data_IF_843631829123
#
_entry.id   IF_843631829123
#
_cell.length_a   1.000
_cell.length_b   1.000
_cell.length_c   1.000
_cell.angle_alpha   90.00
_cell.angle_beta   90.00
_cell.angle_gamma   90.00
#
_symmetry.space_group_name_H-M   'P 1'
#
loop_
_entity.id
_entity.type
_entity.pdbx_description
1 polymer ?
#
# COMPACT_ATOMS: atom_id res chain seq x y z
N UNK A 1 -22.33 -56.61 17.92
CA UNK A 1 -21.95 -55.43 17.16
C UNK A 1 -20.89 -55.53 16.47
N UNK A 2 -20.83 -55.34 14.90
CA UNK A 2 -19.51 -55.64 14.07
C UNK A 2 -18.97 -54.43 14.43
N UNK A 3 -17.67 -54.02 14.74
CA UNK A 3 -17.14 -52.98 14.83
C UNK A 3 -16.68 -52.89 13.32
N UNK A 4 -16.59 -51.33 12.65
CA UNK A 4 -16.18 -51.09 11.52
C UNK A 4 -15.26 -51.03 10.82
N UNK A 5 -14.70 -51.73 9.76
CA UNK A 5 -13.82 -52.13 9.11
C UNK A 5 -12.58 -50.79 9.19
N UNK A 6 -11.71 -50.29 9.83
CA UNK A 6 -10.79 -49.17 9.40
C UNK A 6 -9.53 -49.56 8.20
N UNK A 7 -9.72 -48.83 7.52
CA UNK A 7 -9.05 -49.34 6.14
C UNK A 7 -7.25 -48.68 6.61
N UNK A 8 -6.41 -49.93 6.35
CA UNK A 8 -5.03 -49.43 6.92
C UNK A 8 -3.98 -48.56 6.19
N UNK A 9 -3.54 -48.06 6.70
CA UNK A 9 -2.56 -46.75 6.16
C UNK A 9 -1.86 -46.71 4.94
N UNK A 10 -1.47 -48.19 4.59
CA UNK A 10 -1.09 -48.22 2.98
C UNK A 10 -2.18 -48.69 1.82
N UNK A 11 -3.69 -48.78 2.71
CA UNK A 11 -5.02 -48.27 1.75
C UNK A 11 -5.34 -47.18 1.87
N UNK A 12 -5.13 -45.96 2.83
CA UNK A 12 -5.45 -45.16 2.36
C UNK A 12 -4.20 -43.89 1.30
N UNK A 13 -3.30 -44.23 1.75
CA UNK A 13 -1.78 -44.22 0.88
C UNK A 13 -2.21 -44.62 -0.52
N UNK A 14 -3.11 -45.63 -0.83
CA UNK A 14 -3.13 -45.77 -1.98
C UNK A 14 -4.63 -45.63 -2.95
N UNK A 15 -5.36 -44.57 -1.75
CA UNK A 15 -6.92 -44.32 -2.23
C UNK A 15 -6.88 -42.79 -2.83
N UNK A 16 -5.25 -42.11 -3.61
CA UNK A 16 -5.06 -40.75 -4.10
C UNK A 16 -4.17 -41.43 -5.09
N UNK A 17 -4.54 -41.38 -6.23
CA UNK A 17 -3.53 -42.04 -7.03
C UNK A 17 -2.79 -40.92 -7.70
N UNK A 18 -1.74 -40.72 -8.22
CA UNK A 18 -0.90 -39.42 -8.97
C UNK A 18 -1.83 -38.93 -10.35
N UNK A 19 -2.81 -39.83 -11.23
CA UNK A 19 -3.62 -39.56 -11.95
C UNK A 19 -4.86 -38.51 -11.21
N UNK A 20 -5.16 -38.56 -9.79
CA UNK A 20 -6.40 -37.95 -9.94
C UNK A 20 -5.77 -36.24 -9.52
N UNK A 21 -4.36 -36.07 -9.31
CA UNK A 21 -3.69 -35.10 -9.17
C UNK A 21 -4.27 -33.53 -10.05
N UNK A 22 -5.09 -34.01 -10.64
CA UNK A 22 -5.70 -32.77 -12.11
C UNK A 22 -7.24 -32.21 -11.68
N UNK A 23 -7.48 -33.65 -11.03
CA UNK A 23 -9.15 -33.19 -10.66
C UNK A 23 -9.05 -32.66 -9.30
N UNK A 24 -8.14 -33.16 -8.74
CA UNK A 24 -8.21 -32.34 -7.07
C UNK A 24 -7.41 -30.75 -7.23
N UNK A 25 -6.74 -30.69 -8.14
CA UNK A 25 -6.11 -29.34 -8.71
C UNK A 25 -7.34 -28.38 -9.06
N UNK A 26 -8.21 -28.99 -9.79
CA UNK A 26 -8.91 -28.22 -10.15
C UNK A 26 -10.43 -28.02 -9.10
N UNK A 27 -10.47 -28.97 -8.31
CA UNK A 27 -11.25 -28.58 -7.07
C UNK A 27 -11.10 -27.98 -6.60
N UNK A 28 -9.61 -27.51 -6.00
CA UNK A 28 -9.54 -26.40 -5.11
C UNK A 28 -8.56 -25.32 -5.74
N UNK A 29 -8.59 -25.43 -6.97
CA UNK A 29 -8.39 -23.89 -7.51
C UNK A 29 -9.08 -22.58 -7.67
N UNK A 30 -10.64 -22.85 -7.90
CA UNK A 30 -11.29 -22.01 -7.00
C UNK A 30 -11.55 -21.24 -5.82
N UNK A 31 -11.52 -22.52 -4.57
CA UNK A 31 -11.00 -22.07 -3.23
C UNK A 31 -9.78 -21.21 -3.27
N UNK A 32 -8.82 -21.71 -3.24
CA UNK A 32 -7.80 -21.00 -3.08
C UNK A 32 -7.74 -19.39 -4.03
N UNK A 33 -8.04 -19.45 -5.32
CA UNK A 33 -8.56 -18.22 -5.78
C UNK A 33 -9.65 -16.94 -4.77
N UNK A 34 -10.71 -17.68 -4.63
CA UNK A 34 -11.27 -17.06 -3.93
C UNK A 34 -10.61 -16.43 -2.28
N UNK A 35 -9.78 -17.62 -1.62
CA UNK A 35 -9.35 -17.23 -0.81
C UNK A 35 -8.15 -15.83 -0.75
N UNK A 36 -7.57 -16.52 -1.83
CA UNK A 36 -6.38 -15.34 -2.07
C UNK A 36 -7.05 -13.87 -2.71
N UNK A 37 -8.47 -14.20 -3.12
CA UNK A 37 -8.96 -12.39 -3.73
C UNK A 37 -9.46 -12.09 -2.42
N UNK A 38 -10.31 -12.44 -1.60
CA UNK A 38 -10.67 -12.23 -0.54
C UNK A 38 -9.50 -11.79 0.88
N UNK A 39 -8.34 -12.04 0.59
CA UNK A 39 -7.31 -11.98 1.86
C UNK A 39 -6.45 -10.93 1.17
N UNK A 40 -6.72 -10.13 -0.32
CA UNK A 40 -5.99 -9.54 -0.77
C UNK A 40 -6.14 -8.26 -1.42
N UNK A 41 -7.58 -8.43 -1.74
CA UNK A 41 -8.59 -6.67 -1.83
C UNK A 41 -8.65 -6.15 -0.72
N UNK A 42 -8.82 -5.95 0.71
CA UNK A 42 -8.57 -5.44 1.79
C UNK A 42 -7.03 -4.74 1.94
N UNK A 43 -5.97 -5.53 1.42
CA UNK A 43 -4.96 -4.98 1.57
C UNK A 43 -4.63 -3.94 0.48
N UNK A 44 -5.08 -4.40 -0.77
CA UNK A 44 -5.08 -3.02 -1.84
C UNK A 44 -5.57 -2.27 -2.07
N UNK A 45 -7.11 -2.03 -1.33
CA UNK A 45 -7.57 -0.91 -0.92
C UNK A 45 -6.98 -0.07 -0.07
N UNK A 46 -6.23 -0.61 1.35
CA UNK A 46 -5.46 -0.10 2.00
C UNK A 46 -4.19 0.56 1.73
N UNK A 47 -3.89 -0.04 0.31
CA UNK A 47 -2.22 0.54 0.27
C UNK A 47 -2.63 1.56 -0.78
N UNK A 48 -3.92 1.46 -1.65
CA UNK A 48 -4.35 2.79 -2.55
C UNK A 48 -4.93 3.70 -1.44
N UNK A 49 -5.41 3.89 -0.81
CA UNK A 49 -6.01 4.59 0.53
C UNK A 49 -4.48 5.32 1.35
N UNK A 50 -3.46 4.77 1.49
CA UNK A 50 -2.37 5.12 1.88
C UNK A 50 -1.18 5.69 1.22
N UNK A 51 -1.04 5.27 0.01
CA UNK A 51 -0.49 6.02 -1.05
C UNK A 51 -1.63 7.19 -1.84
N UNK A 52 -2.23 7.53 -1.52
CA UNK A 52 -3.09 9.00 -1.54
C UNK A 52 -3.19 10.14 -1.43
N UNK A 53 -2.18 9.81 0.19
CA UNK A 53 -2.02 10.00 1.46
C UNK A 53 -0.64 10.66 1.99
N UNK A 54 -0.11 10.17 1.16
CA UNK A 54 1.37 9.95 1.01
C UNK A 54 2.41 11.56 1.12
N UNK A 55 3.15 11.91 1.87
CA UNK A 55 3.44 13.31 2.07
C UNK A 55 5.11 12.85 1.23
N UNK A 56 5.22 13.60 0.12
CA UNK A 56 6.34 13.44 -0.93
C UNK A 56 7.22 14.90 -0.52
N UNK A 57 8.91 14.38 -0.02
CA UNK A 57 9.91 15.65 0.00
C UNK A 57 10.48 15.72 -1.49
N UNK A 58 9.83 16.83 -1.88
CA UNK A 58 10.51 17.21 -3.01
C UNK A 58 11.83 18.27 -3.07
N UNK A 59 12.46 18.47 -1.78
CA UNK A 59 13.66 19.11 -1.94
C UNK A 59 13.51 20.73 -1.23
N UNK A 60 14.71 21.34 -2.18
CA UNK A 60 14.36 23.03 -1.79
C UNK A 60 13.31 23.46 -2.46
N UNK A 61 12.59 24.16 -2.55
CA UNK A 61 11.38 24.94 -3.32
C UNK A 61 11.93 26.02 -4.53
N UNK A 62 10.97 25.54 -5.75
CA UNK A 62 11.73 26.24 -6.85
C UNK A 62 10.97 26.90 -7.47
N UNK A 63 10.64 28.01 -8.06
CA UNK A 63 9.82 28.43 -8.93
C UNK A 63 9.35 27.96 -10.28
N UNK A 64 10.65 27.16 -11.13
CA UNK A 64 9.78 26.47 -12.17
C UNK A 64 9.26 25.31 -11.83
N UNK A 65 9.64 24.68 -10.89
CA UNK A 65 8.86 23.17 -10.47
C UNK A 65 7.39 23.14 -10.16
N UNK A 66 6.72 22.40 -10.40
CA UNK A 66 5.23 22.10 -9.94
C UNK A 66 5.61 21.19 -8.64
N UNK A 67 4.82 21.41 -7.96
CA UNK A 67 4.91 20.66 -6.46
C UNK A 67 3.35 19.78 -6.51
N UNK A 68 2.91 18.73 -6.38
CA UNK A 68 1.53 17.99 -6.18
C UNK A 68 0.89 17.97 -4.77
N UNK A 69 -0.19 18.32 -4.31
CA UNK A 69 -0.35 17.82 -3.07
C UNK A 69 0.70 16.98 -2.46
N UNK A 70 0.15 17.76 -1.12
CA UNK A 70 0.95 16.78 -0.12
C UNK A 70 2.66 16.87 -0.35
N UNK A 71 3.56 17.23 -0.88
CA UNK A 71 4.54 17.95 -1.18
C UNK A 71 5.13 18.68 -0.06
N UNK A 72 6.04 18.19 -0.19
CA UNK A 72 6.90 19.06 1.50
C UNK A 72 8.01 19.39 0.45
N UNK A 73 8.29 20.76 0.76
CA UNK A 73 9.32 21.48 0.32
C UNK A 73 10.28 22.64 1.04
N UNK A 74 11.17 22.62 1.72
CA UNK A 74 12.17 23.55 2.59
C UNK A 74 12.38 25.28 1.55
N UNK A 75 11.95 25.94 2.48
CA UNK A 75 12.59 27.55 1.89
C UNK A 75 12.57 27.98 3.15
N UNK A 76 13.42 29.27 3.00
CA UNK A 76 13.90 29.67 4.16
C UNK A 76 14.60 29.19 5.51
N UNK A 77 14.35 27.95 5.24
CA UNK A 77 15.22 27.15 6.47
C UNK A 77 13.89 26.67 7.45
N UNK A 78 12.79 26.91 7.14
CA UNK A 78 11.32 25.90 7.18
C UNK A 78 11.09 25.22 6.38
N UNK A 79 10.27 23.59 6.87
CA UNK A 79 9.55 23.02 5.97
C UNK A 79 7.90 23.54 5.41
N UNK A 80 7.89 23.41 4.42
CA UNK A 80 6.01 23.54 4.28
C UNK A 80 5.57 22.56 3.92
N UNK A 81 4.57 22.23 3.86
CA UNK A 81 3.39 21.00 3.13
C UNK A 81 2.76 21.69 2.10
N UNK A 82 1.96 21.52 0.58
CA UNK A 82 1.22 21.89 -0.34
C UNK A 82 -0.14 20.98 0.23
N UNK A 83 -1.25 22.16 -0.12
CA UNK A 83 -2.44 22.00 0.10
C UNK A 83 -2.77 21.35 -1.06
N UNK A 84 -2.58 22.04 -2.51
CA UNK A 84 -3.02 21.26 -3.49
C UNK A 84 -1.39 21.38 -4.49
N UNK A 85 -2.08 21.28 -5.59
CA UNK A 85 -1.04 21.43 -6.60
C UNK A 85 -0.93 23.03 -6.56
N UNK A 86 0.89 23.15 -6.92
CA UNK A 86 1.03 24.58 -6.97
C UNK A 86 2.23 24.76 -7.95
N UNK A 87 2.52 25.59 -8.15
CA UNK A 87 3.80 25.90 -9.76
C UNK A 87 3.83 27.77 -9.72
N UNK A 88 5.08 27.80 -9.47
CA UNK A 88 5.49 29.44 -9.02
C UNK A 88 4.72 30.31 -7.50
N UNK A 89 4.32 29.77 -7.08
CA UNK A 89 3.94 30.63 -5.61
C UNK A 89 4.85 29.72 -4.37
N UNK A 90 5.32 31.03 -4.16
CA UNK A 90 6.68 30.74 -3.16
C UNK A 90 6.06 30.39 -1.46
N UNK A 91 6.30 29.47 -0.89
CA UNK A 91 5.59 29.42 0.50
C UNK A 91 5.72 30.39 1.31
N UNK A 92 5.12 30.63 2.39
CA UNK A 92 5.57 31.59 3.27
C UNK A 92 4.99 32.99 2.62
N UNK A 93 4.27 33.46 2.03
CA UNK A 93 3.82 34.66 1.32
C UNK A 93 2.33 34.97 1.60
N UNK A 94 2.00 34.73 3.01
CA UNK A 94 -0.11 34.09 3.26
C UNK A 94 -0.43 33.56 2.34
N UNK A 95 -0.45 33.10 1.60
CA UNK A 95 -1.16 32.42 0.26
C UNK A 95 -1.66 30.98 1.13
N UNK A 96 -2.42 30.49 0.43
CA UNK A 96 -3.60 29.23 1.02
C UNK A 96 -2.35 28.01 0.64
N UNK A 97 -1.91 28.05 -0.44
CA UNK A 97 -1.14 26.81 -1.13
C UNK A 97 -0.18 26.04 -0.37
N UNK A 98 0.12 26.97 0.75
CA UNK A 98 0.97 26.24 1.38
C UNK A 98 0.88 26.24 3.02
N UNK A 99 1.47 25.30 3.97
CA UNK A 99 1.27 25.02 4.98
C UNK A 99 2.45 24.92 5.92
N UNK A 100 3.01 25.50 6.77
CA UNK A 100 4.02 25.71 7.69
C UNK A 100 3.54 24.00 8.28
N UNK A 101 5.51 23.64 8.31
CA UNK A 101 5.43 22.03 8.85
C UNK A 101 6.11 21.95 9.98
N UNK A 102 7.47 23.01 9.99
CA UNK A 102 9.03 23.07 10.56
C UNK A 102 9.13 24.46 10.74
N UNK A 103 8.94 25.22 11.37
CA UNK A 103 9.33 26.45 11.55
C UNK A 103 10.96 26.45 11.84
N UNK A 104 11.42 27.37 10.93
CA UNK A 104 12.93 27.50 11.51
C UNK A 104 13.20 27.54 12.34
N UNK A 105 14.48 27.31 13.22
CA UNK A 105 15.37 27.35 14.30
C UNK A 105 15.56 28.89 14.72
N UNK A 106 15.75 29.18 16.06
CA UNK A 106 15.79 30.93 16.22
C UNK A 106 17.36 31.25 15.41
N UNK A 107 18.43 30.21 15.15
CA UNK A 107 19.66 30.41 15.01
C UNK A 107 19.79 29.91 13.46
N UNK A 108 18.58 29.21 12.84
CA UNK A 108 18.70 29.62 11.50
C UNK A 108 18.95 30.32 10.37
N UNK A 109 20.46 31.02 10.04
CA UNK A 109 20.75 32.04 9.65
C UNK A 109 20.27 31.96 7.88
#
# INVERSE_FOLDING_TARGET
MEKPAYLSPEQLAKAVRVGDLPALMAALAPTIAEFVVKATEPLKARIAELESTQLKYCGVWDRSKTFPANAIVTDQGSAWISKTETRGIRPGDGNAFWQLAIKKGKDAR
#
